data_IF_152637023999
#
_entry.id   IF_152637023999
#
_cell.length_a   1.000
_cell.length_b   1.000
_cell.length_c   1.000
_cell.angle_alpha   90.00
_cell.angle_beta   90.00
_cell.angle_gamma   90.00
#
_symmetry.space_group_name_H-M   'P 1'
#
loop_
_entity.id
_entity.type
_entity.pdbx_description
1 polymer ?
#
# COMPACT_ATOMS: atom_id res chain seq x y z
N UNK A 1 -27.84 14.04 -12.32
CA UNK A 1 -27.08 12.52 -12.19
C UNK A 1 -26.02 12.84 -11.03
N UNK A 2 -26.56 11.99 -10.32
CA UNK A 2 -25.79 11.95 -8.61
C UNK A 2 -24.32 11.05 -9.12
N UNK A 3 -23.30 11.79 -8.88
CA UNK A 3 -21.74 11.20 -9.43
C UNK A 3 -21.79 9.76 -7.99
N UNK A 4 -22.06 8.87 -9.18
CA UNK A 4 -21.39 7.13 -8.74
C UNK A 4 -20.02 7.31 -8.59
N UNK A 5 -19.68 6.60 -7.24
CA UNK A 5 -18.07 6.11 -6.76
C UNK A 5 -17.94 4.72 -7.89
N UNK A 6 -17.19 4.90 -8.32
CA UNK A 6 -16.60 3.11 -8.90
C UNK A 6 -16.17 2.79 -8.71
N UNK A 7 -14.69 3.31 -8.18
CA UNK A 7 -13.49 2.55 -7.53
C UNK A 7 -12.86 3.19 -6.57
N UNK A 8 -12.49 2.62 -5.60
CA UNK A 8 -11.54 3.26 -4.53
C UNK A 8 -9.85 2.73 -5.16
N UNK A 9 -9.00 3.67 -5.09
CA UNK A 9 -7.55 3.13 -4.86
C UNK A 9 -6.77 3.93 -3.83
N UNK A 10 -7.01 3.21 -2.61
CA UNK A 10 -6.14 2.76 -1.19
C UNK A 10 -4.54 3.27 -1.48
N UNK A 11 -3.74 4.06 -1.57
CA UNK A 11 -2.49 4.46 -1.85
C UNK A 11 -1.57 5.37 -1.25
N UNK A 12 -2.10 5.19 -0.16
CA UNK A 12 -1.54 5.97 1.14
C UNK A 12 -0.60 5.75 1.84
N UNK A 13 0.36 5.69 2.07
CA UNK A 13 1.42 5.26 2.92
C UNK A 13 3.02 6.47 3.11
N UNK A 14 3.44 5.78 4.27
CA UNK A 14 4.82 6.14 5.02
C UNK A 14 5.47 5.75 5.53
N UNK A 15 6.73 5.74 5.16
CA UNK A 15 7.67 5.53 5.63
C UNK A 15 8.28 6.64 6.51
N UNK A 16 8.17 6.20 7.83
CA UNK A 16 8.09 7.83 8.79
C UNK A 16 9.29 7.50 9.30
N UNK A 17 10.20 8.25 10.07
CA UNK A 17 11.54 8.50 10.45
C UNK A 17 12.83 8.23 8.74
N UNK A 18 13.45 9.52 9.09
CA UNK A 18 14.55 9.48 8.14
C UNK A 18 15.63 8.79 8.86
N UNK A 19 15.66 8.45 9.96
CA UNK A 19 16.83 7.51 10.45
C UNK A 19 16.10 6.45 11.19
N UNK A 20 15.76 4.72 11.24
CA UNK A 20 15.86 3.74 11.27
C UNK A 20 15.99 3.66 12.78
N UNK A 21 15.65 3.30 13.47
CA UNK A 21 15.56 3.07 15.34
C UNK A 21 15.70 1.41 15.74
N UNK A 22 16.03 0.98 16.24
CA UNK A 22 15.53 0.07 17.42
C UNK A 22 14.56 0.14 17.85
N UNK A 23 13.90 -1.55 18.31
CA UNK A 23 12.46 -1.61 18.53
C UNK A 23 11.88 -0.91 19.84
N UNK A 24 13.32 -1.27 20.83
CA UNK A 24 12.70 -0.08 22.51
C UNK A 24 13.12 0.85 22.47
N UNK A 25 13.49 2.18 21.41
CA UNK A 25 13.31 3.27 21.30
C UNK A 25 11.83 3.86 20.24
N UNK A 26 10.66 2.89 20.33
CA UNK A 26 10.06 3.24 19.23
C UNK A 26 8.66 3.37 20.04
N UNK A 27 8.52 4.95 19.72
CA UNK A 27 7.26 5.34 21.13
C UNK A 27 5.68 4.83 20.45
N UNK A 28 4.61 4.43 21.35
CA UNK A 28 3.46 3.98 21.19
C UNK A 28 2.86 5.30 20.38
N UNK A 29 2.95 6.46 19.82
CA UNK A 29 2.57 7.60 19.29
C UNK A 29 3.17 6.86 18.07
N UNK A 30 4.30 6.39 17.47
CA UNK A 30 5.18 6.31 16.77
C UNK A 30 4.54 5.30 15.70
N UNK A 31 4.39 4.26 16.27
CA UNK A 31 4.06 2.66 16.27
C UNK A 31 2.22 3.19 15.75
N UNK A 32 1.81 3.98 16.56
CA UNK A 32 -0.20 4.30 16.86
C UNK A 32 0.14 4.94 15.22
N UNK A 33 0.71 6.03 14.79
CA UNK A 33 0.70 7.00 13.82
C UNK A 33 1.40 5.83 12.61
N UNK A 34 2.81 5.27 12.41
CA UNK A 34 2.52 4.21 11.45
C UNK A 34 1.87 3.36 10.82
N UNK A 35 1.30 2.54 12.06
CA UNK A 35 0.21 1.65 11.78
C UNK A 35 -1.63 2.73 10.59
N UNK A 36 -1.61 3.49 11.21
CA UNK A 36 -2.36 4.36 11.03
C UNK A 36 -2.86 4.77 9.25
N UNK A 37 -1.76 5.32 9.29
CA UNK A 37 -1.41 5.53 8.04
C UNK A 37 -1.10 4.26 7.13
N UNK A 38 -0.62 3.35 7.70
CA UNK A 38 -0.04 2.19 6.34
C UNK A 38 -1.03 1.25 6.42
N UNK A 39 -2.06 1.13 7.40
CA UNK A 39 -3.20 0.43 7.55
C UNK A 39 -4.29 0.23 7.67
N UNK A 40 -4.57 1.50 8.61
CA UNK A 40 -6.20 2.14 8.80
C UNK A 40 -7.13 2.44 8.25
N UNK A 41 -6.17 3.52 7.40
CA UNK A 41 -6.68 4.45 6.20
C UNK A 41 -7.93 3.47 5.49
N UNK A 42 -6.71 2.02 4.95
CA UNK A 42 -7.35 1.66 3.70
C UNK A 42 -8.32 0.81 4.46
N UNK A 43 -8.53 0.28 5.76
CA UNK A 43 -9.49 0.19 6.10
C UNK A 43 -10.71 1.13 6.51
N UNK A 44 -10.66 2.27 6.97
CA UNK A 44 -11.41 2.83 7.21
C UNK A 44 -12.26 3.72 5.63
N UNK A 45 -11.49 3.81 4.51
CA UNK A 45 -12.06 4.21 3.34
C UNK A 45 -12.94 2.84 2.48
N UNK A 46 -12.02 1.84 2.94
CA UNK A 46 -12.79 0.61 2.15
C UNK A 46 -14.08 0.33 2.80
N UNK A 47 -14.15 0.70 4.38
CA UNK A 47 -15.20 0.61 4.93
C UNK A 47 -16.47 1.91 4.53
N UNK A 48 -16.26 2.98 4.08
CA UNK A 48 -16.83 4.02 3.83
C UNK A 48 -17.47 3.96 2.71
N UNK A 49 -16.96 2.85 1.55
CA UNK A 49 -17.32 2.94 0.48
C UNK A 49 -18.36 1.76 0.11
N UNK A 50 -17.70 0.47 0.49
CA UNK A 50 -18.13 -0.73 0.25
C UNK A 50 -20.17 -1.07 0.49
N UNK A 51 -20.93 -0.03 1.23
CA UNK A 51 -22.03 -0.20 1.03
C UNK A 51 -22.45 0.08 -0.02
N UNK A 52 -22.15 1.12 -0.43
CA UNK A 52 -22.54 1.93 -1.50
C UNK A 52 -22.45 1.34 -3.07
N UNK A 53 -21.12 0.96 -2.64
CA UNK A 53 -20.57 -0.17 -3.80
C UNK A 53 -21.85 -1.60 -4.03
N UNK A 54 -21.92 -2.36 -2.79
CA UNK A 54 -22.81 -3.00 -2.59
C UNK A 54 -23.72 -3.15 -2.90
N UNK A 55 -24.69 -1.75 -2.89
CA UNK A 55 -26.33 -1.71 -3.12
C UNK A 55 -26.63 -1.47 -4.45
N UNK A 56 -25.44 -1.18 -5.11
CA UNK A 56 -25.11 -1.37 -6.73
C UNK A 56 -25.02 -2.67 -7.26
N UNK A 57 -24.48 -3.55 -6.59
CA UNK A 57 -23.97 -4.94 -7.39
C UNK A 57 -22.53 -4.18 -7.99
N UNK A 58 -21.75 -3.98 -7.73
CA UNK A 58 -20.59 -3.13 -8.65
C UNK A 58 -20.04 -2.07 -8.04
N UNK A 59 -18.16 -2.51 -7.65
CA UNK A 59 -17.44 -1.79 -6.87
C UNK A 59 -16.41 -2.31 -7.11
N UNK A 60 -14.65 -1.57 -7.46
CA UNK A 60 -13.77 -1.90 -7.36
C UNK A 60 -12.76 -1.57 -6.17
N UNK A 61 -11.64 -2.28 -5.74
CA UNK A 61 -11.14 -1.54 -4.15
C UNK A 61 -9.81 -2.07 -4.73
N UNK A 62 -8.96 -0.77 -4.91
CA UNK A 62 -7.10 -1.48 -5.41
C UNK A 62 -6.50 -0.79 -4.00
N UNK A 63 -5.80 -1.47 -3.70
CA UNK A 63 -4.96 -1.59 -2.29
C UNK A 63 -3.44 -1.58 -2.95
N UNK A 64 -2.75 -0.69 -2.33
CA UNK A 64 -1.45 -0.64 -2.35
C UNK A 64 -0.39 -0.95 -1.58
N UNK A 65 0.28 -1.98 -1.53
CA UNK A 65 1.15 -2.73 -0.34
C UNK A 65 2.48 -2.19 -0.83
N UNK A 66 3.55 -3.02 -0.30
CA UNK A 66 4.99 -2.93 -0.68
C UNK A 66 5.67 -4.22 -0.55
N UNK A 67 6.52 -4.65 -1.27
CA UNK A 67 7.45 -5.95 -1.27
C UNK A 67 8.07 -6.20 0.12
N UNK A 68 7.96 -4.96 0.58
CA UNK A 68 8.45 -5.22 2.62
C UNK A 68 6.93 -6.05 3.20
N UNK A 69 6.00 -5.90 2.52
CA UNK A 69 5.15 -6.50 3.75
C UNK A 69 5.03 -7.99 3.08
N UNK A 70 5.93 -8.90 2.72
CA UNK A 70 6.00 -10.03 2.58
C UNK A 70 7.06 -10.61 2.60
N UNK A 71 8.55 -9.65 3.20
CA UNK A 71 9.95 -10.39 3.39
C UNK A 71 10.74 -9.61 4.63
N UNK A 72 9.61 -8.33 4.97
CA UNK A 72 10.76 -7.16 6.01
C UNK A 72 12.01 -6.74 5.61
N UNK A 73 12.25 -5.28 6.61
CA UNK A 73 12.87 -5.00 6.43
C UNK A 73 13.51 -4.49 7.20
N UNK A 74 14.79 -4.05 7.72
CA UNK A 74 15.62 -3.50 9.26
C UNK A 74 14.69 -2.35 9.53
N UNK A 75 14.50 -2.30 10.86
CA UNK A 75 13.87 -1.34 11.43
C UNK A 75 12.67 -0.36 10.75
N UNK A 76 11.98 -1.19 9.83
CA UNK A 76 10.84 -0.76 9.18
C UNK A 76 9.57 -1.15 9.67
N UNK A 77 9.55 -1.27 11.12
CA UNK A 77 8.44 -2.16 12.15
C UNK A 77 6.86 -1.87 11.32
N UNK A 78 6.34 -0.29 11.53
CA UNK A 78 5.07 -0.08 11.47
C UNK A 78 4.66 -0.06 9.84
N UNK A 79 6.27 -0.09 8.96
CA UNK A 79 5.76 0.04 7.30
C UNK A 79 5.47 -1.76 6.88
N UNK A 80 6.66 -2.30 7.33
CA UNK A 80 6.24 -3.52 7.11
C UNK A 80 5.04 -4.66 7.43
N UNK A 81 4.48 -4.01 8.96
CA UNK A 81 3.60 -4.96 9.41
C UNK A 81 2.19 -4.23 8.90
N UNK A 82 2.15 -2.69 8.70
CA UNK A 82 0.97 -2.28 7.98
C UNK A 82 0.44 -2.91 6.72
N UNK A 83 1.72 -2.83 5.70
CA UNK A 83 1.91 -3.46 4.36
C UNK A 83 1.40 -4.73 4.48
N UNK A 84 2.38 -5.76 5.22
CA UNK A 84 1.74 -6.67 5.41
C UNK A 84 0.36 -6.99 5.78
N UNK A 85 -0.28 -5.88 6.69
CA UNK A 85 -2.01 -6.05 6.72
C UNK A 85 -2.66 -5.84 5.51
N UNK A 86 -2.12 -4.91 4.80
CA UNK A 86 -2.76 -4.37 3.82
C UNK A 86 -3.36 -5.39 2.59
N UNK A 87 -2.04 -6.73 2.32
CA UNK A 87 -2.46 -7.59 1.58
C UNK A 87 -3.34 -8.60 2.34
N UNK A 88 -3.28 -8.80 3.62
CA UNK A 88 -4.19 -9.60 4.01
C UNK A 88 -5.56 -9.06 4.27
N UNK A 89 -5.81 -7.98 4.67
CA UNK A 89 -6.97 -6.99 4.82
C UNK A 89 -7.66 -6.85 3.01
N UNK A 90 -6.72 -7.03 2.10
CA UNK A 90 -7.29 -7.26 0.60
C UNK A 90 -7.52 -8.48 0.42
N UNK A 91 -7.11 -10.05 1.11
CA UNK A 91 -7.68 -11.08 0.81
C UNK A 91 -9.31 -10.90 1.33
N UNK A 92 -9.48 -10.34 2.97
CA UNK A 92 -10.63 -10.51 3.01
C UNK A 92 -11.29 -9.79 2.84
N UNK A 93 -11.54 -8.67 2.50
CA UNK A 93 -12.61 -7.64 1.45
C UNK A 93 -12.47 -8.47 0.02
N UNK A 94 -11.94 -9.30 -0.59
CA UNK A 94 -12.33 -9.97 -1.48
C UNK A 94 -13.57 -11.01 -1.39
N UNK A 95 -12.82 -11.80 -0.17
CA UNK A 95 -13.53 -12.90 -0.15
C UNK A 95 -15.07 -12.45 0.81
N UNK A 96 -15.30 -11.62 1.71
CA UNK A 96 -16.22 -10.77 1.84
C UNK A 96 -17.48 -9.89 1.05
N UNK A 97 -16.51 -9.47 0.24
CA UNK A 97 -18.09 -8.51 -0.36
C UNK A 97 -17.74 -8.72 -2.04
N UNK A 98 -16.86 -10.12 -2.34
CA UNK A 98 -17.30 -10.82 -3.65
C UNK A 98 -18.72 -10.95 -4.24
N UNK A 99 -19.61 -11.67 -3.14
CA UNK A 99 -20.47 -11.71 -3.14
C UNK A 99 -21.90 -10.34 -3.11
N UNK A 100 -21.33 -9.32 -3.46
CA UNK A 100 -21.86 -8.45 -3.76
C UNK A 100 -21.48 -7.12 -5.12
N UNK A 101 -20.69 -8.23 -5.85
CA UNK A 101 -20.15 -7.27 -6.64
C UNK A 101 -19.20 -6.55 -6.92
N UNK A 102 -18.27 -6.41 -6.07
CA UNK A 102 -16.98 -5.99 -5.35
C UNK A 102 -15.61 -6.85 -5.55
N UNK A 103 -14.92 -5.90 -6.56
CA UNK A 103 -13.76 -6.73 -6.76
C UNK A 103 -13.09 -6.03 -6.02
N UNK A 104 -12.09 -6.50 -4.96
CA UNK A 104 -10.57 -6.21 -4.01
C UNK A 104 -9.47 -6.79 -5.07
N UNK A 105 -8.71 -6.23 -5.28
CA UNK A 105 -7.27 -6.66 -5.51
C UNK A 105 -6.27 -5.52 -4.93
N UNK A 106 -4.90 -6.41 -5.12
CA UNK A 106 -3.58 -5.37 -4.04
C UNK A 106 -2.39 -5.46 -4.94
N UNK A 107 -1.94 -3.94 -5.42
CA UNK A 107 -0.89 -3.77 -5.72
C UNK A 107 0.49 -4.14 -4.80
N UNK A 108 1.82 -4.50 -5.66
CA UNK A 108 2.71 -4.85 -4.61
C UNK A 108 3.68 -4.30 -4.95
N UNK A 109 4.41 -2.91 -5.55
CA UNK A 109 5.61 -2.35 -5.75
C UNK A 109 6.46 -2.57 -4.92
N UNK A 110 7.35 -3.36 -6.27
CA UNK A 110 9.22 -3.19 -6.00
C UNK A 110 9.64 -1.86 -5.62
N UNK A 111 10.81 -1.06 -5.50
CA UNK A 111 11.83 0.20 -5.64
C UNK A 111 11.26 0.63 -7.00
N UNK A 112 10.35 1.78 -6.73
CA UNK A 112 10.08 2.39 -7.74
C UNK A 112 10.04 4.25 -7.19
N UNK A 113 10.83 4.79 -7.79
CA UNK A 113 11.33 5.95 -7.49
C UNK A 113 10.24 6.91 -8.15
N UNK A 114 9.54 8.05 -6.61
CA UNK A 114 8.89 8.53 -7.25
C UNK A 114 9.16 10.69 -7.16
N UNK A 115 8.59 11.22 -7.46
CA UNK A 115 9.01 12.63 -7.58
C UNK A 115 10.72 13.20 -6.87
N UNK A 116 10.90 12.68 -5.98
CA UNK A 116 11.81 13.20 -4.81
C UNK A 116 12.98 12.00 -4.94
N UNK A 117 12.93 11.30 -5.76
CA UNK A 117 13.94 10.09 -6.39
C UNK A 117 14.18 10.44 -7.50
N UNK A 118 15.14 10.65 -7.85
CA UNK A 118 16.06 10.50 -9.55
C UNK A 118 16.01 9.14 -9.82
N UNK A 119 14.88 8.49 -10.86
CA UNK A 119 15.37 7.20 -11.48
C UNK A 119 17.36 6.74 -11.89
N UNK A 120 17.29 7.90 -12.34
CA UNK A 120 19.12 8.14 -12.74
C UNK A 120 20.24 8.23 -11.94
N UNK A 121 19.40 8.41 -10.50
CA UNK A 121 20.57 8.66 -9.36
C UNK A 121 21.25 7.56 -8.73
N UNK A 122 22.55 7.30 -8.05
CA UNK A 122 23.25 6.09 -7.68
C UNK A 122 22.80 5.34 -7.40
N UNK A 123 21.87 5.89 -5.93
CA UNK A 123 20.85 5.05 -5.18
C UNK A 123 20.09 4.12 -5.62
N UNK A 124 19.26 4.85 -7.04
CA UNK A 124 18.60 3.89 -8.15
C UNK A 124 19.45 3.32 -8.93
N UNK A 125 20.22 3.53 -9.36
CA UNK A 125 21.18 2.12 -10.13
C UNK A 125 21.53 0.96 -8.99
N UNK A 126 21.92 2.10 -7.75
CA UNK A 126 22.65 0.58 -6.76
C UNK A 126 21.40 -0.44 -6.66
N UNK A 127 20.30 0.09 -6.22
CA UNK A 127 19.28 -0.80 -6.16
C UNK A 127 18.54 -1.46 -7.34
N UNK A 128 18.68 -1.54 -8.29
CA UNK A 128 17.99 -1.88 -9.63
C UNK A 128 18.73 -3.09 -10.03
N UNK A 129 20.60 -2.92 -9.59
CA UNK A 129 21.52 -4.14 -9.98
C UNK A 129 20.98 -5.25 -9.05
N UNK A 130 20.08 -4.67 -8.18
CA UNK A 130 19.45 -6.42 -7.05
C UNK A 130 18.00 -6.34 -7.67
N UNK A 131 17.40 -6.17 -8.54
CA UNK A 131 16.49 -6.62 -9.26
C UNK A 131 16.38 -7.32 -10.56
N UNK A 132 15.59 -8.41 -10.91
CA UNK A 132 15.94 -9.24 -12.00
C UNK A 132 16.46 -8.25 -13.16
N UNK A 133 14.97 -7.31 -13.32
CA UNK A 133 15.25 -6.57 -14.99
C UNK A 133 16.54 -5.67 -14.83
N UNK A 134 16.94 -5.38 -13.99
CA UNK A 134 18.77 -4.65 -13.75
C UNK A 134 18.33 -3.63 -13.77
N UNK A 135 16.93 -2.93 -13.39
CA UNK A 135 16.51 -1.39 -13.02
C UNK A 135 15.63 -1.32 -12.39
N UNK A 136 15.29 -0.07 -11.56
CA UNK A 136 14.23 -0.04 -10.82
C UNK A 136 12.97 0.28 -11.92
N UNK A 137 11.42 0.20 -10.95
CA UNK A 137 10.60 0.47 -11.68
C UNK A 137 9.96 2.08 -11.97
N UNK A 138 9.32 2.62 -12.19
CA UNK A 138 8.74 3.69 -12.97
C UNK A 138 7.47 4.03 -12.61
N UNK A 139 6.91 5.29 -12.30
CA UNK A 139 5.44 5.46 -12.39
C UNK A 139 4.61 5.03 -13.40
N UNK A 140 4.66 5.58 -14.45
CA UNK A 140 4.17 4.49 -16.10
C UNK A 140 3.97 2.66 -15.57
N UNK A 141 4.77 2.28 -15.30
CA UNK A 141 4.81 0.89 -15.07
C UNK A 141 3.80 0.37 -14.21
N UNK A 142 3.40 1.32 -13.02
CA UNK A 142 2.17 0.69 -11.64
C UNK A 142 0.87 1.36 -12.34
N UNK A 143 0.18 2.53 -13.50
CA UNK A 143 -0.68 2.88 -13.68
C UNK A 143 -0.84 4.05 -14.68
N UNK A 144 -1.81 4.67 -15.14
CA UNK A 144 -1.88 5.73 -15.91
C UNK A 144 -1.74 7.24 -15.13
#
# INVERSE_FOLDING_TARGET
MGKNLHSLLNNAGIVREDTPKPIWEITDESWKTGIEVNLSTAFYCSRAVSKHMADRGNGKIINVSSGFGFRGGRDNYMYCAGKGGIVNLTRVLATSLGRYGIQTNCIVPGFIPTEVTDPNSERSKTRGRFIPIGRVGTPPEIGP
#
